data_IF_647418098742
#
_entry.id   IF_647418098742
#
_cell.length_a   1.000
_cell.length_b   1.000
_cell.length_c   1.000
_cell.angle_alpha   90.00
_cell.angle_beta   90.00
_cell.angle_gamma   90.00
#
_symmetry.space_group_name_H-M   'P 1'
#
loop_
_entity.id
_entity.type
_entity.pdbx_description
1 polymer ?
#
# COMPACT_ATOMS: atom_id res chain seq x y z
N UNK A 1 -18.77 1.46 19.52
CA UNK A 1 -18.58 0.25 19.64
C UNK A 1 -19.16 -1.49 18.66
N UNK A 2 -20.10 -1.43 18.48
CA UNK A 2 -20.47 -2.51 17.78
C UNK A 2 -19.62 -2.75 16.09
N UNK A 3 -19.27 -1.52 15.61
CA UNK A 3 -18.77 -1.39 13.94
C UNK A 3 -17.28 -2.13 14.49
N UNK A 4 -16.58 -1.95 15.28
CA UNK A 4 -15.38 -2.08 15.65
C UNK A 4 -15.18 -3.30 15.83
N UNK A 5 -16.02 -4.09 16.49
CA UNK A 5 -16.47 -5.70 17.36
C UNK A 5 -16.55 -6.37 15.42
N UNK A 6 -17.72 -5.93 15.29
CA UNK A 6 -17.73 -6.89 13.83
C UNK A 6 -16.83 -7.07 12.75
N UNK A 7 -15.89 -5.92 12.88
CA UNK A 7 -14.53 -5.97 11.85
C UNK A 7 -13.34 -6.49 12.45
N UNK A 8 -13.76 -6.86 13.81
CA UNK A 8 -12.76 -8.09 14.90
C UNK A 8 -11.75 -7.03 15.58
N UNK A 9 -11.98 -6.03 15.83
CA UNK A 9 -11.42 -5.33 16.79
C UNK A 9 -11.84 -5.44 18.37
N UNK A 10 -11.44 -5.33 19.59
CA UNK A 10 -11.90 -4.77 20.47
C UNK A 10 -10.94 -3.98 21.04
N UNK A 11 -11.87 -3.23 21.97
CA UNK A 11 -11.25 -1.52 22.75
C UNK A 11 -10.05 -2.48 23.93
N UNK A 12 -8.74 -2.28 23.92
CA UNK A 12 -7.87 -2.62 24.85
C UNK A 12 -7.80 -1.21 25.91
N UNK A 13 -8.04 0.05 25.51
CA UNK A 13 -8.08 0.67 26.48
C UNK A 13 -8.95 2.33 25.82
N UNK A 14 -8.84 3.38 26.60
CA UNK A 14 -10.11 4.64 25.93
C UNK A 14 -11.41 3.96 25.76
N UNK A 15 -11.70 5.27 25.19
CA UNK A 15 -13.30 5.32 25.00
C UNK A 15 -13.50 5.59 23.22
N UNK A 16 -14.17 4.93 22.96
CA UNK A 16 -14.94 5.34 21.44
C UNK A 16 -15.42 6.99 21.62
N UNK A 17 -15.19 7.56 21.87
CA UNK A 17 -15.62 8.81 21.93
C UNK A 17 -14.96 10.13 21.45
N UNK A 18 -15.19 11.35 20.97
CA UNK A 18 -14.57 12.36 20.12
C UNK A 18 -13.60 12.68 21.16
N UNK A 19 -12.60 13.03 20.75
CA UNK A 19 -10.94 13.15 21.20
C UNK A 19 -10.07 12.27 22.21
N UNK A 20 -10.40 11.45 22.23
CA UNK A 20 -10.04 10.23 22.86
C UNK A 20 -9.05 9.74 22.42
N UNK A 21 -8.22 9.64 23.64
CA UNK A 21 -6.99 8.63 22.86
C UNK A 21 -7.87 7.13 22.86
N UNK A 22 -7.14 5.99 21.83
CA UNK A 22 -7.84 4.17 21.68
C UNK A 22 -6.94 3.97 21.60
N UNK A 23 -7.21 2.70 22.13
CA UNK A 23 -6.17 1.40 21.32
C UNK A 23 -7.03 0.31 21.37
N UNK A 24 -6.91 0.10 20.02
CA UNK A 24 -7.44 -1.56 19.58
C UNK A 24 -6.85 -2.40 19.14
N UNK A 25 -6.54 -3.44 19.30
CA UNK A 25 -6.48 -4.71 19.42
C UNK A 25 -7.39 -5.82 18.17
N UNK A 26 -6.77 -6.75 17.67
CA UNK A 26 -7.45 -7.71 16.88
C UNK A 26 -7.38 -8.83 17.83
N UNK A 27 -9.26 -9.20 17.54
CA UNK A 27 -9.51 -10.11 18.49
C UNK A 27 -8.53 -11.72 17.84
N UNK A 28 -8.93 -12.83 18.24
CA UNK A 28 -7.80 -14.18 17.93
C UNK A 28 -9.00 -14.79 17.07
N UNK A 29 -10.55 -14.52 17.47
CA UNK A 29 -11.59 -15.34 16.17
C UNK A 29 -11.31 -14.80 14.71
N UNK A 30 -11.07 -13.35 14.56
CA UNK A 30 -10.40 -12.76 12.99
C UNK A 30 -9.30 -12.80 12.84
N UNK A 31 -8.38 -12.96 13.57
CA UNK A 31 -7.10 -13.01 13.16
C UNK A 31 -6.17 -14.48 13.76
N UNK A 32 -6.65 -15.51 12.71
CA UNK A 32 -5.84 -16.65 12.99
C UNK A 32 -4.35 -16.60 13.38
N UNK A 33 -3.73 -16.68 14.91
CA UNK A 33 -2.92 -16.61 15.61
C UNK A 33 -1.68 -17.88 15.43
N UNK A 34 -2.02 -18.58 14.54
CA UNK A 34 -1.39 -20.18 14.22
C UNK A 34 0.19 -19.81 14.02
N UNK A 35 0.31 -18.67 12.73
CA UNK A 35 2.38 -18.64 12.72
C UNK A 35 2.72 -17.37 13.60
N UNK A 36 2.35 -16.77 14.58
CA UNK A 36 2.87 -15.95 15.73
C UNK A 36 3.16 -17.25 16.87
N UNK A 37 2.35 -18.28 16.83
CA UNK A 37 2.30 -18.82 18.29
C UNK A 37 3.57 -20.18 17.87
N UNK A 38 3.79 -19.94 16.64
CA UNK A 38 4.63 -20.68 16.63
C UNK A 38 5.96 -20.72 15.60
N UNK A 39 6.38 -19.15 15.34
CA UNK A 39 7.15 -18.58 14.55
C UNK A 39 7.73 -17.02 15.23
N UNK A 40 8.78 -16.55 15.15
CA UNK A 40 9.06 -15.72 15.91
C UNK A 40 8.53 -14.42 14.69
N UNK A 41 7.80 -13.73 15.32
CA UNK A 41 7.40 -12.31 14.79
C UNK A 41 8.55 -11.35 13.48
N UNK A 42 10.16 -11.90 14.07
CA UNK A 42 11.27 -11.61 13.21
C UNK A 42 11.74 -11.92 12.32
N UNK A 43 10.88 -13.59 12.26
CA UNK A 43 11.29 -14.67 10.78
C UNK A 43 9.89 -14.33 10.14
N UNK A 44 8.81 -14.47 10.48
CA UNK A 44 7.65 -14.23 9.65
C UNK A 44 8.03 -12.60 8.70
N UNK A 45 8.32 -11.72 9.51
CA UNK A 45 8.44 -10.72 8.52
C UNK A 45 9.66 -9.78 9.05
N UNK A 46 9.97 -9.17 7.70
CA UNK A 46 11.28 -8.66 8.22
C UNK A 46 11.13 -7.15 7.05
N UNK A 47 12.05 -6.54 7.48
CA UNK A 47 12.38 -5.16 6.88
C UNK A 47 13.97 -4.71 6.68
N UNK A 48 14.54 -4.76 5.32
CA UNK A 48 16.03 -5.33 5.42
C UNK A 48 16.42 -3.95 4.34
N UNK A 49 17.36 -3.05 4.89
CA UNK A 49 18.35 -1.99 4.11
C UNK A 49 19.62 -2.64 3.76
N UNK A 50 19.63 -2.46 2.59
CA UNK A 50 21.01 -2.42 1.93
C UNK A 50 21.60 -0.90 1.58
N UNK A 51 23.11 -0.79 1.33
CA UNK A 51 23.76 0.03 0.58
C UNK A 51 23.32 0.36 -0.51
N UNK A 52 23.41 -0.39 -1.13
CA UNK A 52 22.74 -0.26 -2.98
C UNK A 52 21.96 -1.56 -3.53
N UNK A 53 21.88 -1.02 -4.59
CA UNK A 53 20.92 -2.50 -5.41
C UNK A 53 21.45 -3.21 -5.91
N UNK A 54 22.78 -3.17 -5.90
CA UNK A 54 23.84 -4.42 -6.04
C UNK A 54 23.64 -5.88 -4.92
N UNK A 55 24.18 -4.76 -3.82
CA UNK A 55 23.86 -5.74 -2.66
C UNK A 55 22.51 -6.43 -2.59
N UNK A 56 21.25 -5.65 -2.39
CA UNK A 56 20.00 -6.23 -2.39
C UNK A 56 19.56 -7.34 -3.13
N UNK A 57 20.30 -7.10 -4.62
CA UNK A 57 19.78 -8.57 -5.68
C UNK A 57 20.84 -9.85 -5.42
N UNK A 58 21.75 -9.55 -5.04
CA UNK A 58 22.88 -10.47 -4.43
C UNK A 58 22.46 -11.49 -3.26
N UNK A 59 22.05 -10.38 -2.33
CA UNK A 59 21.17 -11.27 -1.41
C UNK A 59 19.77 -11.80 -1.55
N UNK A 60 19.06 -11.21 -2.42
CA UNK A 60 17.67 -11.90 -3.04
C UNK A 60 18.20 -13.14 -3.38
N UNK A 61 19.29 -13.19 -4.32
CA UNK A 61 19.56 -14.10 -5.25
C UNK A 61 20.22 -15.90 -4.14
N UNK A 62 20.97 -14.91 -3.02
CA UNK A 62 21.19 -16.34 -2.23
C UNK A 62 20.14 -16.79 -1.42
N UNK A 63 19.06 -15.47 -0.80
CA UNK A 63 17.92 -16.23 -0.18
C UNK A 63 16.95 -16.75 -0.94
N UNK A 64 16.61 -16.96 -2.17
CA UNK A 64 16.14 -18.21 -2.89
C UNK A 64 16.26 -19.28 -3.17
N UNK A 65 18.03 -19.29 -3.40
CA UNK A 65 18.59 -20.05 -3.48
C UNK A 65 18.41 -21.09 -1.99
N UNK A 66 18.72 -20.36 -1.15
CA UNK A 66 18.73 -21.15 0.12
C UNK A 66 16.95 -21.56 0.48
N UNK A 67 16.35 -21.02 0.25
CA UNK A 67 14.75 -21.11 0.55
C UNK A 67 14.66 -22.67 -0.66
N UNK A 68 15.05 -22.95 -1.92
CA UNK A 68 14.94 -23.69 -2.77
C UNK A 68 15.47 -25.14 -2.03
N UNK A 69 16.82 -24.84 -1.55
CA UNK A 69 17.34 -25.64 -1.23
C UNK A 69 17.77 -26.39 0.13
N UNK A 70 17.26 -25.16 0.84
CA UNK A 70 17.68 -25.48 2.85
C UNK A 70 16.28 -25.60 3.34
N UNK A 71 16.01 -24.78 2.98
CA UNK A 71 14.11 -24.67 3.51
C UNK A 71 12.66 -25.18 3.13
N UNK A 72 13.61 -26.16 1.92
CA UNK A 72 12.52 -27.25 1.00
C UNK A 72 11.11 -26.46 0.39
N UNK A 73 11.07 -25.24 0.18
CA UNK A 73 10.24 -24.40 -0.84
C UNK A 73 10.35 -24.59 -2.05
N UNK A 74 9.41 -24.87 -2.77
CA UNK A 74 9.29 -24.80 -4.20
C UNK A 74 8.71 -23.69 -4.32
N UNK A 75 9.21 -23.41 -6.41
CA UNK A 75 9.31 -22.26 -6.54
C UNK A 75 8.35 -21.97 -6.85
N UNK A 76 6.96 -21.95 -6.59
CA UNK A 76 5.73 -21.88 -6.54
C UNK A 76 5.25 -21.00 -5.32
N UNK A 77 6.35 -21.86 -4.19
CA UNK A 77 5.98 -21.11 -3.04
C UNK A 77 6.66 -19.42 -2.87
N UNK A 78 6.93 -18.72 -3.69
CA UNK A 78 7.80 -18.01 -3.82
C UNK A 78 7.11 -17.10 -4.83
N UNK A 79 7.61 -15.75 -4.37
CA UNK A 79 6.76 -14.76 -5.43
C UNK A 79 8.02 -13.49 -4.58
N UNK A 80 8.69 -12.94 -5.79
CA UNK A 80 9.02 -11.67 -6.41
C UNK A 80 8.38 -10.41 -6.17
N UNK A 81 7.98 -9.65 -5.64
CA UNK A 81 7.14 -8.41 -6.25
C UNK A 81 7.73 -6.88 -6.33
N UNK A 82 7.60 -6.56 -7.38
CA UNK A 82 8.25 -5.24 -7.86
C UNK A 82 7.52 -3.67 -6.80
N UNK A 83 7.71 -3.15 -6.31
CA UNK A 83 6.98 -2.28 -5.86
C UNK A 83 6.46 -0.73 -7.02
N UNK A 84 7.36 -0.98 -7.72
CA UNK A 84 6.74 0.29 -9.06
C UNK A 84 6.77 -0.86 -10.37
N UNK A 85 5.30 -0.65 -10.74
CA UNK A 85 4.94 -1.29 -11.95
C UNK A 85 5.56 -1.09 -13.17
N UNK A 86 5.98 0.31 -13.68
CA UNK A 86 6.76 1.08 -14.95
C UNK A 86 8.00 0.49 -14.85
N UNK A 87 8.96 -0.16 -13.67
CA UNK A 87 10.01 -0.56 -13.86
C UNK A 87 10.38 -1.69 -13.63
N UNK A 88 9.17 -2.80 -13.57
CA UNK A 88 9.41 -4.28 -13.34
C UNK A 88 10.30 -4.71 -14.13
N UNK A 89 10.45 -4.43 -15.41
CA UNK A 89 10.92 -5.06 -16.56
C UNK A 89 12.80 -5.26 -16.17
N UNK A 90 12.46 -3.53 -16.47
CA UNK A 90 14.15 -3.12 -16.18
C UNK A 90 14.69 -3.87 -14.90
N UNK A 91 14.23 -3.49 -13.59
CA UNK A 91 14.49 -3.76 -13.00
C UNK A 91 15.07 -5.75 -12.34
N UNK A 92 13.74 -6.18 -12.65
CA UNK A 92 13.96 -7.66 -12.49
C UNK A 92 14.64 -8.43 -13.25
N UNK A 93 15.18 -7.86 -14.39
CA UNK A 93 16.23 -8.48 -15.59
C UNK A 93 17.83 -8.54 -15.27
N UNK A 94 18.24 -8.06 -13.96
CA UNK A 94 19.96 -8.65 -13.59
C UNK A 94 19.57 -9.55 -12.87
N UNK A 95 18.77 -9.57 -11.73
CA UNK A 95 18.41 -10.68 -10.94
C UNK A 95 17.87 -11.14 -11.20
N UNK A 96 17.10 -12.14 -12.11
CA UNK A 96 16.65 -13.03 -13.10
C UNK A 96 17.60 -13.81 -13.93
N UNK A 97 18.60 -13.13 -14.29
CA UNK A 97 19.90 -13.60 -15.09
C UNK A 97 20.29 -14.18 -14.08
N UNK A 98 20.93 -13.76 -13.14
CA UNK A 98 22.09 -14.06 -11.37
C UNK A 98 21.30 -15.36 -11.16
N UNK A 99 20.10 -15.40 -11.12
CA UNK A 99 19.14 -16.64 -10.34
C UNK A 99 19.27 -17.82 -12.07
N UNK A 100 18.89 -17.54 -12.99
CA UNK A 100 19.27 -18.62 -14.04
C UNK A 100 20.42 -19.02 -14.24
N UNK A 101 21.89 -18.01 -14.46
CA UNK A 101 23.31 -18.46 -14.01
C UNK A 101 23.49 -19.63 -12.99
N UNK A 102 22.37 -19.50 -11.69
CA UNK A 102 22.57 -19.97 -10.30
C UNK A 102 21.62 -21.48 -10.59
N UNK A 103 20.72 -21.26 -11.95
CA UNK A 103 20.22 -23.06 -12.64
C UNK A 103 18.76 -22.53 -11.72
N UNK A 104 17.99 -21.45 -11.38
CA UNK A 104 16.91 -21.22 -10.55
C UNK A 104 16.36 -20.53 -12.04
N UNK A 105 15.24 -20.86 -12.39
CA UNK A 105 14.46 -20.74 -13.49
C UNK A 105 13.33 -19.71 -12.96
N UNK A 106 12.93 -19.05 -13.77
CA UNK A 106 12.07 -17.61 -13.69
C UNK A 106 11.12 -16.90 -14.70
N UNK A 107 9.94 -16.27 -14.28
CA UNK A 107 8.80 -15.75 -14.91
C UNK A 107 8.83 -14.87 -14.57
N UNK A 108 8.16 -13.60 -15.87
CA UNK A 108 7.75 -12.32 -15.33
C UNK A 108 6.62 -12.20 -15.84
N UNK A 109 5.25 -12.53 -14.55
CA UNK A 109 4.32 -12.49 -14.86
C UNK A 109 3.38 -11.55 -15.88
N UNK A 110 3.00 -11.43 -17.02
CA UNK A 110 2.14 -11.07 -17.75
C UNK A 110 2.99 -10.81 -18.77
N UNK A 111 4.58 -10.91 -18.89
CA UNK A 111 5.25 -10.70 -20.02
C UNK A 111 5.84 -11.78 -21.11
N UNK A 112 5.95 -12.46 -19.79
CA UNK A 112 7.15 -13.90 -20.48
C UNK A 112 5.98 -15.10 -20.89
N UNK A 113 4.68 -14.62 -20.25
CA UNK A 113 3.37 -15.79 -19.88
C UNK A 113 2.21 -15.89 -20.85
N UNK A 114 2.11 -16.80 -21.58
CA UNK A 114 0.84 -17.40 -22.00
C UNK A 114 0.14 -17.60 -20.46
N UNK A 115 -1.13 -17.76 -20.39
CA UNK A 115 -1.66 -18.31 -19.12
C UNK A 115 -1.40 -19.83 -18.95
N UNK A 116 -0.83 -20.00 -19.80
CA UNK A 116 -0.56 -21.93 -19.06
C UNK A 116 0.79 -22.08 -18.36
N UNK A 117 1.40 -21.03 -18.32
CA UNK A 117 3.13 -21.11 -17.13
C UNK A 117 2.34 -21.33 -15.75
N UNK A 118 1.32 -20.71 -15.47
CA UNK A 118 0.97 -20.90 -14.30
C UNK A 118 0.41 -22.23 -13.80
N UNK A 119 0.17 -23.02 -14.97
CA UNK A 119 -0.64 -24.55 -14.34
C UNK A 119 0.79 -25.38 -15.33
N UNK A 120 2.22 -25.23 -15.49
CA UNK A 120 3.08 -26.12 -15.67
C UNK A 120 3.52 -26.22 -14.74
N UNK A 121 3.74 -27.40 -14.42
CA UNK A 121 4.57 -28.22 -13.53
C UNK A 121 5.75 -28.89 -13.87
N UNK A 122 5.65 -28.73 -15.12
CA UNK A 122 6.76 -29.49 -15.89
C UNK A 122 7.96 -28.83 -15.80
N UNK A 123 7.92 -27.30 -15.63
CA UNK A 123 9.22 -26.56 -15.65
C UNK A 123 8.96 -25.52 -14.58
N UNK A 124 9.43 -26.37 -13.18
CA UNK A 124 9.12 -25.28 -11.73
C UNK A 124 9.97 -24.03 -12.15
N UNK A 125 9.24 -22.76 -11.68
CA UNK A 125 9.72 -21.12 -11.52
C UNK A 125 9.38 -19.94 -10.80
N UNK A 126 9.76 -19.79 -10.30
CA UNK A 126 10.05 -18.26 -8.90
C UNK A 126 9.31 -17.01 -10.02
N UNK A 127 7.83 -16.87 -9.65
CA UNK A 127 7.52 -15.50 -10.30
C UNK A 127 7.56 -14.50 -9.74
N UNK A 128 8.02 -13.70 -10.34
CA UNK A 128 8.22 -12.14 -10.40
C UNK A 128 7.38 -11.22 -11.04
N UNK A 129 6.93 -10.93 -10.37
CA UNK A 129 5.56 -9.61 -10.70
C UNK A 129 5.81 -7.80 -10.44
N UNK A 130 5.01 -7.54 -11.00
CA UNK A 130 4.55 -6.11 -10.39
C UNK A 130 3.93 -5.96 -9.23
N UNK A 131 3.36 -4.65 -8.83
CA UNK A 131 2.69 -4.73 -7.62
C UNK A 131 1.06 -4.80 -7.85
N UNK A 132 0.21 -4.59 -8.85
CA UNK A 132 -0.85 -4.54 -9.08
C UNK A 132 -0.93 -6.00 -10.19
N UNK A 133 -0.53 -6.54 -9.99
CA UNK A 133 0.08 -7.82 -10.81
C UNK A 133 -0.03 -9.06 -10.09
N UNK A 134 0.33 -8.67 -8.77
CA UNK A 134 0.07 -9.32 -7.79
C UNK A 134 -0.96 -9.38 -7.13
N UNK A 135 -1.72 -9.01 -6.98
CA UNK A 135 -2.97 -9.12 -6.51
C UNK A 135 -4.15 -10.19 -6.84
N UNK A 136 -4.54 -10.97 -6.02
CA UNK A 136 -4.79 -12.23 -6.38
C UNK A 136 -3.88 -13.41 -6.37
N UNK A 137 -2.93 -13.69 -6.25
CA UNK A 137 -1.68 -14.67 -6.24
C UNK A 137 -1.28 -14.62 -4.72
N UNK A 138 -1.13 -15.14 -4.29
CA UNK A 138 -0.65 -15.51 -2.95
C UNK A 138 0.71 -16.90 -2.99
N UNK A 139 1.61 -16.62 -2.09
CA UNK A 139 2.94 -17.68 -1.76
C UNK A 139 3.37 -17.80 -0.05
N UNK A 140 3.66 -18.96 -0.07
CA UNK A 140 4.47 -18.68 1.29
C UNK A 140 5.02 -17.99 1.85
N UNK A 141 6.18 -17.53 0.72
CA UNK A 141 7.39 -16.15 0.95
C UNK A 141 7.33 -15.51 0.08
N UNK A 142 7.34 -14.58 0.03
CA UNK A 142 7.21 -12.77 -0.46
C UNK A 142 8.05 -12.14 -0.43
N UNK A 143 8.84 -12.22 -1.37
CA UNK A 143 10.24 -10.75 -1.43
C UNK A 143 9.36 -9.33 -2.08
N UNK A 144 9.29 -8.54 -1.13
CA UNK A 144 8.93 -7.32 -1.59
C UNK A 144 10.49 -6.21 -2.10
N UNK A 145 10.63 -6.17 -3.45
CA UNK A 145 11.79 -5.45 -3.80
C UNK A 145 11.87 -3.75 -4.60
N UNK A 146 12.66 -3.52 -3.96
CA UNK A 146 13.13 -1.58 -4.34
C UNK A 146 11.74 -1.20 -3.46
N UNK A 147 11.62 -1.01 -2.15
CA UNK A 147 10.79 -1.09 -1.42
C UNK A 147 10.53 0.34 -0.61
N UNK A 148 11.65 1.16 -0.82
CA UNK A 148 11.98 2.77 -0.39
C UNK A 148 11.01 3.05 -1.81
N UNK A 149 10.79 3.13 -2.80
CA UNK A 149 9.72 3.53 -4.00
C UNK A 149 8.48 3.41 -3.22
N UNK A 150 8.14 3.03 -2.20
CA UNK A 150 7.09 3.15 -1.25
C UNK A 150 7.12 4.30 -0.33
N UNK A 151 8.64 5.07 -0.04
CA UNK A 151 8.45 6.16 0.99
C UNK A 151 8.90 7.39 -0.14
N UNK A 152 8.99 7.45 -1.20
CA UNK A 152 9.64 8.61 -2.42
C UNK A 152 8.71 9.60 -2.23
N UNK A 153 7.81 9.57 -1.07
CA UNK A 153 6.55 10.82 -2.00
C UNK A 153 5.93 11.83 -0.59
N UNK A 154 6.12 12.77 -0.27
CA UNK A 154 5.14 13.30 0.97
C UNK A 154 3.44 13.43 0.34
N UNK A 155 2.91 13.67 -1.04
CA UNK A 155 2.27 14.03 -1.51
C UNK A 155 1.85 12.70 -1.93
N UNK A 156 0.81 11.83 -1.96
CA UNK A 156 0.23 10.64 -1.92
C UNK A 156 1.09 9.25 -1.57
N UNK A 157 1.53 9.60 -0.44
CA UNK A 157 2.26 8.44 0.86
C UNK A 157 1.52 7.21 0.92
N UNK A 158 -0.39 7.92 1.01
CA UNK A 158 -1.10 6.80 1.35
C UNK A 158 -1.44 5.69 0.21
N UNK A 159 -1.20 6.08 -1.07
CA UNK A 159 -1.56 5.89 -1.98
C UNK A 159 0.01 4.67 -2.51
N UNK A 160 1.01 4.98 -1.62
CA UNK A 160 2.20 4.25 -1.79
C UNK A 160 2.29 3.08 -0.56
N UNK A 161 1.85 3.32 0.44
CA UNK A 161 1.74 2.66 1.72
C UNK A 161 0.55 1.88 1.63
N UNK A 162 -0.02 2.14 0.93
CA UNK A 162 -0.93 0.82 0.10
C UNK A 162 -0.56 0.35 -1.09
N UNK A 163 0.16 0.15 -1.69
CA UNK A 163 1.08 -0.78 -2.91
C UNK A 163 1.81 -1.34 -1.83
N UNK A 164 2.77 -1.06 -0.65
CA UNK A 164 3.36 -1.83 -0.08
C UNK A 164 2.60 -2.90 1.02
N UNK A 165 1.25 -2.40 1.82
CA UNK A 165 0.36 -3.14 2.11
C UNK A 165 0.42 -4.03 1.17
N UNK A 166 -0.30 -4.10 0.29
CA UNK A 166 -0.54 -5.18 -0.78
C UNK A 166 -0.12 -5.88 -1.06
N UNK A 167 1.47 -5.84 -1.09
CA UNK A 167 2.24 -6.83 -1.51
C UNK A 167 2.86 -7.71 -0.42
N UNK A 168 2.50 -6.71 0.94
CA UNK A 168 3.09 -7.60 2.38
C UNK A 168 1.68 -8.93 2.38
N UNK A 169 0.49 -8.63 2.15
CA UNK A 169 -0.84 -9.32 2.58
C UNK A 169 -0.36 -10.29 1.01
N UNK A 170 0.13 -10.47 -0.26
CA UNK A 170 0.12 -11.55 -0.88
C UNK A 170 1.38 -13.02 0.23
N UNK A 171 1.62 -12.22 1.25
CA UNK A 171 2.26 -13.89 2.03
C UNK A 171 1.39 -14.46 3.06
N UNK A 172 1.48 -15.55 2.71
CA UNK A 172 0.46 -16.89 3.57
C UNK A 172 1.93 -16.50 5.03
N UNK A 173 2.91 -17.00 4.72
CA UNK A 173 4.02 -17.00 6.38
C UNK A 173 5.11 -15.67 6.49
N UNK A 174 5.81 -16.05 4.67
CA UNK A 174 7.05 -15.16 5.23
C UNK A 174 7.10 -13.85 4.08
N UNK A 175 7.64 -12.97 4.93
CA UNK A 175 7.65 -11.64 3.73
C UNK A 175 9.29 -11.07 4.09
N UNK A 176 9.61 -10.72 2.99
CA UNK A 176 10.98 -10.10 3.21
C UNK A 176 10.58 -8.69 2.35
N UNK A 177 10.49 -7.69 3.34
CA UNK A 177 10.66 -5.96 2.53
C UNK A 177 12.21 -5.56 2.39
N UNK A 178 12.84 -5.63 1.16
CA UNK A 178 13.96 -5.01 1.25
C UNK A 178 14.01 -3.98 0.19
N UNK A 179 15.18 -2.96 0.22
CA UNK A 179 15.33 -1.86 -0.16
C UNK A 179 16.67 -1.40 -0.22
N UNK A 180 17.19 -0.28 -0.40
CA UNK A 180 18.22 0.54 -0.43
C UNK A 180 17.92 1.90 -0.24
N UNK A 181 19.01 2.66 0.56
CA UNK A 181 19.42 3.82 1.03
C UNK A 181 18.61 4.65 1.93
N UNK A 182 18.62 6.02 2.41
CA UNK A 182 17.75 6.25 3.39
C UNK A 182 16.08 6.23 3.17
N UNK A 183 15.42 6.29 2.34
CA UNK A 183 14.11 6.22 2.35
C UNK A 183 13.72 5.12 3.30
N UNK A 184 14.40 3.57 2.75
CA UNK A 184 14.26 2.40 2.97
C UNK A 184 15.16 2.38 4.74
N UNK A 185 14.99 3.26 5.21
CA UNK A 185 15.48 3.35 6.90
C UNK A 185 13.87 3.94 7.16
N UNK A 186 13.18 4.80 6.73
CA UNK A 186 12.16 5.07 7.24
C UNK A 186 11.05 4.18 7.27
N UNK A 187 10.86 3.17 6.07
CA UNK A 187 9.70 2.03 6.64
C UNK A 187 10.25 1.30 7.45
N UNK A 188 11.78 1.18 7.83
CA UNK A 188 12.62 0.38 9.06
C UNK A 188 11.87 1.09 10.49
N UNK A 189 11.90 2.29 9.94
CA UNK A 189 11.87 3.26 11.73
C UNK A 189 10.49 2.58 12.09
N UNK A 190 9.02 2.70 10.58
CA UNK A 190 8.06 2.99 11.22
C UNK A 190 7.29 1.47 11.37
N UNK A 191 7.78 0.22 11.14
CA UNK A 191 8.13 -0.84 11.20
C UNK A 191 8.73 -1.09 12.76
N UNK A 192 9.64 -0.50 13.45
CA UNK A 192 10.06 -0.46 14.41
C UNK A 192 9.05 0.02 15.23
N UNK A 193 8.50 0.87 15.11
CA UNK A 193 7.26 1.85 15.82
C UNK A 193 6.58 0.86 16.37
N UNK A 194 5.66 0.45 14.80
CA UNK A 194 4.59 -0.65 14.98
C UNK A 194 4.74 -2.26 16.33
N UNK A 195 5.99 -2.40 15.94
CA UNK A 195 6.70 -3.70 16.77
C UNK A 195 6.67 -3.61 18.29
N UNK A 196 7.19 -2.05 18.26
CA UNK A 196 7.01 -1.61 19.84
C UNK A 196 5.91 -1.19 20.05
N UNK A 197 5.48 -1.37 19.38
CA UNK A 197 3.69 -0.65 20.17
C UNK A 197 2.78 -2.14 20.25
N UNK A 198 3.02 -3.27 19.83
CA UNK A 198 2.82 -4.47 19.49
C UNK A 198 1.33 -4.76 19.04
N UNK A 199 1.81 -3.89 17.25
CA UNK A 199 0.65 -3.76 16.48
C UNK A 199 -0.30 -3.50 16.63
N UNK A 200 -0.99 -3.02 17.77
CA UNK A 200 -2.25 -2.18 17.82
C UNK A 200 -2.24 -0.93 17.22
N UNK A 201 -3.97 -0.71 17.36
CA UNK A 201 -4.21 0.41 16.19
C UNK A 201 -4.22 1.18 17.28
N UNK A 202 -3.87 2.51 17.58
CA UNK A 202 -3.56 3.42 18.35
C UNK A 202 -3.94 4.70 17.75
N UNK A 203 -4.96 5.82 18.11
CA UNK A 203 -5.29 7.16 17.23
C UNK A 203 -6.45 7.57 18.39
N UNK A 204 -6.30 8.95 18.03
CA UNK A 204 -7.19 9.99 18.90
C UNK A 204 -8.57 9.73 17.85
N UNK A 205 -9.57 9.11 18.68
CA UNK A 205 -10.99 9.27 18.16
C UNK A 205 -11.38 10.54 17.54
N UNK A 206 -11.66 10.57 16.32
CA UNK A 206 -11.48 12.08 15.79
C UNK A 206 -12.90 12.77 15.76
N UNK A 207 -12.96 14.26 16.27
CA UNK A 207 -13.52 15.45 16.93
C UNK A 207 -14.17 15.74 15.00
N UNK A 208 -15.57 16.79 15.50
CA UNK A 208 -15.51 16.95 13.79
C UNK A 208 -14.98 17.89 13.10
N UNK A 209 -13.93 18.61 13.82
CA UNK A 209 -13.13 19.16 12.87
C UNK A 209 -12.13 18.48 12.23
N UNK A 210 -11.53 17.37 12.55
CA UNK A 210 -10.55 16.60 12.52
C UNK A 210 -11.56 15.06 11.34
N UNK A 211 -12.90 15.09 11.49
CA UNK A 211 -13.75 14.46 10.56
C UNK A 211 -13.67 15.49 9.31
N UNK A 212 -14.04 16.73 9.67
CA UNK A 212 -14.15 17.82 7.96
C UNK A 212 -13.29 17.33 7.67
N UNK A 213 -12.25 17.37 7.33
CA UNK A 213 -10.37 17.24 7.35
C UNK A 213 -10.15 15.77 6.64
N UNK A 214 -10.89 14.97 7.05
CA UNK A 214 -10.36 13.67 6.76
C UNK A 214 -11.23 13.43 5.67
N UNK A 215 -12.41 13.91 5.56
CA UNK A 215 -13.39 14.55 4.51
C UNK A 215 -12.66 14.70 3.13
N UNK A 216 -11.67 15.71 3.46
CA UNK A 216 -11.11 16.74 2.68
C UNK A 216 -10.02 15.58 1.57
N UNK A 217 -9.04 15.09 2.94
CA UNK A 217 -8.30 14.41 2.27
C UNK A 217 -8.22 13.07 1.76
N UNK A 218 -9.25 12.33 2.12
CA UNK A 218 -9.43 11.12 1.62
C UNK A 218 -10.37 10.75 0.34
N UNK A 219 -10.16 12.30 -0.49
CA UNK A 219 -10.16 12.10 -1.93
C UNK A 219 -9.22 11.75 -2.69
N UNK A 220 -8.87 10.11 -3.22
CA UNK A 220 -7.43 9.78 -3.57
C UNK A 220 -7.68 10.41 -5.31
N UNK A 221 -7.75 11.38 -5.21
CA UNK A 221 -7.76 12.24 -6.72
C UNK A 221 -6.33 11.66 -7.65
N UNK A 222 -6.97 11.36 -8.96
CA UNK A 222 -5.59 10.77 -9.56
C UNK A 222 -5.18 12.39 -9.88
N UNK A 223 -4.19 12.58 -10.53
CA UNK A 223 -3.36 13.82 -11.35
C UNK A 223 -4.41 14.62 -11.80
N UNK A 224 -5.21 13.61 -13.23
CA UNK A 224 -5.98 14.59 -13.53
C UNK A 224 -7.64 14.86 -12.84
N UNK A 225 -7.74 13.97 -11.94
CA UNK A 225 -9.19 14.75 -11.37
C UNK A 225 -8.85 15.99 -10.53
N UNK A 226 -7.40 15.84 -10.06
CA UNK A 226 -6.66 17.15 -8.83
C UNK A 226 -6.77 18.20 -10.17
N UNK A 227 -6.39 17.98 -11.40
CA UNK A 227 -5.92 19.38 -11.59
C UNK A 227 -7.67 19.72 -12.64
N UNK A 228 -8.42 18.61 -12.39
CA UNK A 228 -9.66 19.00 -13.13
C UNK A 228 -10.30 19.75 -12.03
N UNK A 229 -10.15 19.44 -11.03
CA UNK A 229 -10.50 20.30 -9.56
C UNK A 229 -9.82 21.24 -9.32
N UNK A 230 -8.75 21.48 -9.78
CA UNK A 230 -8.11 23.05 -9.28
C UNK A 230 -8.95 24.00 -10.39
N UNK A 231 -9.35 23.66 -11.98
CA UNK A 231 -9.73 24.55 -13.01
C UNK A 231 -11.02 24.63 -12.38
N UNK A 232 -12.16 23.59 -11.96
CA UNK A 232 -13.15 24.16 -11.12
C UNK A 232 -13.09 24.94 -10.31
N UNK A 233 -12.63 24.97 -9.18
CA UNK A 233 -11.86 25.91 -8.07
C UNK A 233 -11.78 27.32 -8.78
N UNK A 234 -10.90 27.50 -9.78
CA UNK A 234 -10.24 28.60 -10.69
C UNK A 234 -11.41 29.29 -11.32
N UNK A 235 -12.49 28.44 -11.77
CA UNK A 235 -13.91 29.01 -12.81
C UNK A 235 -14.92 29.40 -11.49
N UNK A 236 -14.81 29.26 -10.44
CA UNK A 236 -16.17 29.12 -9.52
C UNK A 236 -15.82 30.62 -8.77
N UNK A 237 -13.97 30.55 -8.60
CA UNK A 237 -13.75 31.69 -8.05
C UNK A 237 -13.82 33.04 -8.82
N UNK A 238 -13.44 32.94 -10.24
CA UNK A 238 -13.86 34.14 -11.42
C UNK A 238 -14.86 34.54 -11.12
N UNK A 239 -16.48 33.67 -11.53
CA UNK A 239 -17.61 33.48 -11.51
C UNK A 239 -18.04 34.32 -10.47
N UNK A 240 -17.76 33.85 -8.96
CA UNK A 240 -17.91 34.23 -7.71
C UNK A 240 -17.25 36.37 -7.65
N UNK A 241 -16.07 36.57 -8.25
CA UNK A 241 -15.52 37.51 -8.52
C UNK A 241 -16.03 38.52 -9.41
N UNK A 242 -16.49 38.13 -10.20
CA UNK A 242 -17.81 38.54 -11.30
C UNK A 242 -18.82 39.06 -10.66
N UNK A 243 -19.46 38.52 -9.90
CA UNK A 243 -20.73 38.44 -9.19
C UNK A 243 -20.39 39.21 -8.43
N UNK A 244 -19.18 39.62 -7.34
CA UNK A 244 -18.91 40.73 -6.38
C UNK A 244 -18.43 42.37 -6.93
N UNK A 245 -17.84 41.76 -8.26
CA UNK A 245 -17.67 43.33 -9.29
C UNK A 245 -18.91 43.77 -9.58
N UNK A 246 -20.20 42.91 -9.90
CA UNK A 246 -21.30 43.68 -10.70
C UNK A 246 -20.88 43.51 -12.24
N UNK A 247 -19.76 42.76 -13.06
CA UNK A 247 -19.55 42.42 -14.09
C UNK A 247 -20.87 40.88 -14.59
N UNK A 248 -21.33 40.20 -13.63
CA UNK A 248 -21.92 39.42 -13.41
C UNK A 248 -23.19 39.56 -12.97
N UNK A 249 -24.56 40.09 -12.89
CA UNK A 249 -25.66 40.05 -12.27
C UNK A 249 -26.11 38.42 -11.80
N UNK A 250 -27.14 38.45 -10.73
CA UNK A 250 -27.53 37.26 -10.43
C UNK A 250 -28.39 37.02 -11.65
N UNK A 251 -29.13 37.98 -12.42
CA UNK A 251 -30.21 37.62 -13.16
C UNK A 251 -29.73 37.41 -14.50
N UNK A 252 -28.42 37.48 -14.65
CA UNK A 252 -27.72 36.52 -15.88
C UNK A 252 -27.65 35.46 -15.86
N UNK A 253 -28.01 34.64 -14.82
CA UNK A 253 -27.84 33.18 -14.64
C UNK A 253 -29.16 32.53 -14.87
N UNK A 254 -29.52 31.22 -15.62
CA UNK A 254 -30.72 30.68 -15.54
C UNK A 254 -31.02 30.41 -14.06
N UNK A 255 -32.69 30.04 -14.27
CA UNK A 255 -32.96 30.07 -12.78
C UNK A 255 -32.98 28.46 -11.97
N UNK A 256 -32.32 27.83 -12.75
CA UNK A 256 -32.36 26.55 -12.26
C UNK A 256 -30.88 26.44 -11.60
N UNK A 257 -29.92 27.12 -12.29
CA UNK A 257 -28.21 28.18 -11.72
C UNK A 257 -28.44 28.31 -10.38
N UNK A 258 -29.42 29.69 -10.52
CA UNK A 258 -29.51 30.53 -9.12
C UNK A 258 -30.28 29.41 -8.10
N UNK A 259 -31.22 28.62 -8.21
CA UNK A 259 -31.92 27.72 -7.68
C UNK A 259 -30.90 27.24 -6.69
N UNK A 260 -29.48 26.67 -7.21
CA UNK A 260 -28.87 25.76 -6.60
C UNK A 260 -28.11 26.11 -6.19
N UNK A 261 -27.43 27.44 -6.97
CA UNK A 261 -26.43 28.34 -5.38
C UNK A 261 -27.31 29.05 -4.48
N UNK A 262 -28.68 29.17 -3.99
CA UNK A 262 -29.25 29.65 -3.05
C UNK A 262 -29.12 28.21 -2.70
N UNK A 263 -29.30 27.16 -3.07
CA UNK A 263 -29.59 26.11 -1.86
C UNK A 263 -27.99 25.10 -1.46
N UNK A 264 -27.01 25.77 -2.17
CA UNK A 264 -25.44 25.22 -1.60
C UNK A 264 -25.57 26.45 -0.64
N UNK A 265 -25.25 27.62 -1.26
CA UNK A 265 -25.24 28.77 0.13
C UNK A 265 -25.93 29.73 1.08
N UNK A 266 -27.44 28.99 1.08
CA UNK A 266 -28.23 28.89 2.28
C UNK A 266 -28.61 27.48 3.15
N UNK A 267 -28.08 26.72 2.97
CA UNK A 267 -27.93 25.27 3.61
C UNK A 267 -27.19 25.16 4.75
N UNK A 268 -27.41 25.43 5.80
CA UNK A 268 -27.29 24.93 7.24
C UNK A 268 -27.76 26.44 8.05
N UNK A 269 -28.62 25.99 8.38
CA UNK A 269 -29.36 26.68 9.29
C UNK A 269 -30.43 25.13 9.70
#
# INVERSE_FOLDING_TARGET
PALWEEIGYKVQSGLLMKGEHIVLERTTETSPRFLEEHSDIDDLVQFIKFDDEAQQNAWLVRQINSNLNEDELRHDDIIVIHSDPRTARSVTGPIRRQLFEAGVQTHLAGVDTDADVFFRTDTPSVTFTGIYRAKGNEAGMVYVINAQDCNFSSTGLASLRNRLFTAITRSKAWVRVIGYGPLMQGLIDEFSALKQRGFVLEFCYPDDALLGKLRIVHRDLSPKERQRLERRKSQLADLLGDLESGELHPEDLDEATREKLKRFLGGNE
#
